data_IF_967617324932
#
_entry.id   IF_967617324932
#
_cell.length_a   1.000
_cell.length_b   1.000
_cell.length_c   1.000
_cell.angle_alpha   90.00
_cell.angle_beta   90.00
_cell.angle_gamma   90.00
#
_symmetry.space_group_name_H-M   'P 1'
#
loop_
_entity.id
_entity.type
_entity.pdbx_description
1 polymer ?
#
# COMPACT_ATOMS: atom_id res chain seq x y z
N UNK A 1 -14.40 27.21 -15.85
CA UNK A 1 -12.76 27.80 -15.32
C UNK A 1 -11.98 26.69 -14.40
N UNK A 2 -10.71 26.48 -14.36
CA UNK A 2 -9.94 26.09 -13.80
C UNK A 2 -9.90 26.44 -12.58
N UNK A 3 -9.62 25.98 -11.31
CA UNK A 3 -9.20 26.56 -9.92
C UNK A 3 -8.37 27.10 -10.30
N UNK A 4 -7.65 28.17 -9.58
CA UNK A 4 -6.80 28.56 -9.04
C UNK A 4 -5.77 27.82 -8.15
N UNK A 5 -5.80 26.98 -7.65
CA UNK A 5 -4.81 25.68 -6.76
C UNK A 5 -4.51 24.84 -7.87
N UNK A 6 -4.99 24.41 -8.80
CA UNK A 6 -4.89 22.78 -9.46
C UNK A 6 -3.63 22.86 -9.77
N UNK A 7 -3.02 23.93 -10.17
CA UNK A 7 -1.22 23.59 -10.60
C UNK A 7 -0.11 23.95 -9.60
N UNK A 8 -0.58 24.19 -8.61
CA UNK A 8 0.32 24.37 -6.95
C UNK A 8 -0.24 22.82 -6.76
N UNK A 9 -1.29 21.96 -6.57
CA UNK A 9 -1.71 20.90 -6.36
C UNK A 9 -1.36 19.72 -7.10
N UNK A 10 -1.01 19.77 -8.41
CA UNK A 10 -0.40 19.16 -9.35
C UNK A 10 1.23 18.90 -8.88
N UNK A 11 1.87 20.46 -8.86
CA UNK A 11 3.13 20.52 -8.67
C UNK A 11 3.77 19.56 -7.27
N UNK A 12 2.61 19.97 -5.95
CA UNK A 12 2.89 19.14 -4.75
C UNK A 12 2.90 17.50 -5.15
N UNK A 13 2.12 17.24 -5.51
CA UNK A 13 1.65 15.92 -5.78
C UNK A 13 2.76 15.40 -7.09
N UNK A 14 3.23 15.85 -7.53
CA UNK A 14 4.80 15.74 -8.61
C UNK A 14 5.75 15.55 -7.53
N UNK A 15 6.24 16.55 -6.73
CA UNK A 15 7.32 16.85 -6.25
C UNK A 15 7.25 15.34 -4.91
N UNK A 16 5.68 14.84 -4.18
CA UNK A 16 5.97 13.96 -3.18
C UNK A 16 5.85 12.59 -4.14
N UNK A 17 5.28 12.31 -5.28
CA UNK A 17 5.57 11.16 -5.96
C UNK A 17 7.26 10.99 -6.36
N UNK A 18 7.88 11.81 -6.73
CA UNK A 18 9.22 12.28 -6.85
C UNK A 18 10.08 11.83 -5.73
N UNK A 19 9.13 12.69 -4.60
CA UNK A 19 10.70 12.15 -3.37
C UNK A 19 10.10 10.61 -2.77
N UNK A 20 9.08 10.14 -2.67
CA UNK A 20 8.48 8.84 -2.27
C UNK A 20 9.65 7.99 -3.62
N UNK A 21 9.65 7.88 -4.71
CA UNK A 21 9.93 7.24 -5.35
C UNK A 21 11.87 7.05 -5.30
N UNK A 22 12.35 8.39 -5.29
CA UNK A 22 13.95 8.34 -4.40
C UNK A 22 13.93 7.65 -3.46
N UNK A 23 13.32 7.12 -2.50
CA UNK A 23 13.61 6.78 -1.19
C UNK A 23 14.18 5.34 -1.43
N UNK A 24 13.21 4.28 -2.08
CA UNK A 24 13.89 3.31 -2.35
C UNK A 24 14.76 2.92 -3.48
N UNK A 25 15.14 3.83 -4.12
CA UNK A 25 15.78 4.19 -5.46
C UNK A 25 17.85 4.29 -4.56
N UNK A 26 17.29 5.49 -3.29
CA UNK A 26 18.89 5.59 -2.64
C UNK A 26 19.80 4.66 -2.17
N UNK A 27 18.79 3.02 -1.81
CA UNK A 27 19.11 1.83 -0.85
C UNK A 27 20.16 1.37 -2.60
N UNK A 28 19.84 1.48 -4.12
CA UNK A 28 20.84 1.02 -4.93
C UNK A 28 22.04 1.31 -4.92
N UNK A 29 22.41 2.60 -3.82
CA UNK A 29 23.41 3.24 -4.08
C UNK A 29 24.20 2.85 -2.17
N UNK A 30 23.31 2.04 -1.72
CA UNK A 30 23.99 1.46 -0.22
C UNK A 30 24.77 -0.12 -0.27
N UNK A 31 26.13 0.13 0.30
CA UNK A 31 26.72 -1.52 0.11
C UNK A 31 25.45 -2.44 0.93
N UNK A 32 25.66 -3.70 0.33
CA UNK A 32 24.78 -4.60 0.96
C UNK A 32 24.31 -6.18 -0.11
N UNK A 33 24.13 -7.31 0.21
CA UNK A 33 23.92 -8.10 -1.09
C UNK A 33 22.90 -8.19 -1.43
N UNK A 34 21.45 -7.45 -1.21
CA UNK A 34 20.52 -7.92 -1.41
C UNK A 34 19.80 -6.64 -2.13
N UNK A 35 20.64 -6.11 -2.81
CA UNK A 35 20.46 -4.49 -3.08
C UNK A 35 19.45 -4.55 -4.04
N UNK A 36 18.98 -5.12 -4.80
CA UNK A 36 18.17 -5.34 -6.01
C UNK A 36 16.91 -5.49 -5.42
N UNK A 37 16.88 -6.61 -4.58
CA UNK A 37 15.84 -7.31 -3.99
C UNK A 37 14.97 -5.82 -3.11
N UNK A 38 15.71 -5.24 -2.22
CA UNK A 38 15.33 -4.15 -1.28
C UNK A 38 14.55 -2.87 -2.29
N UNK A 39 15.83 -2.84 -3.21
CA UNK A 39 14.83 -2.06 -4.16
C UNK A 39 13.33 -2.27 -5.26
N UNK A 40 13.35 -2.93 -5.63
CA UNK A 40 12.55 -3.94 -6.14
C UNK A 40 11.05 -4.19 -5.39
N UNK A 41 11.34 -4.20 -4.16
CA UNK A 41 10.85 -4.34 -2.85
C UNK A 41 9.90 -2.89 -2.44
N UNK A 42 11.05 -2.00 -2.30
CA UNK A 42 10.29 -0.58 -1.84
C UNK A 42 9.94 0.19 -2.83
N UNK A 43 10.26 -0.13 -4.60
CA UNK A 43 9.63 0.13 -5.61
C UNK A 43 8.25 -0.56 -5.39
N UNK A 44 7.98 -1.25 -5.89
CA UNK A 44 6.60 -2.00 -5.47
C UNK A 44 5.78 -1.60 -4.57
N UNK A 45 6.17 -1.35 -3.14
CA UNK A 45 5.26 -1.13 -1.82
C UNK A 45 4.67 0.67 -2.85
N UNK A 46 5.40 1.52 -2.87
CA UNK A 46 5.61 3.02 -2.98
C UNK A 46 4.45 2.67 -3.75
N UNK A 47 4.57 2.24 -5.15
CA UNK A 47 3.36 1.98 -6.20
C UNK A 47 2.47 1.56 -5.55
N UNK A 48 2.72 0.46 -4.87
CA UNK A 48 1.03 0.09 -4.53
C UNK A 48 0.20 0.92 -3.42
N UNK A 49 0.93 1.66 -2.79
CA UNK A 49 0.74 3.01 -1.86
C UNK A 49 0.37 3.82 -2.52
N UNK A 50 0.81 4.33 -3.65
CA UNK A 50 0.31 5.72 -4.65
C UNK A 50 -0.72 5.31 -5.23
N UNK A 51 -1.31 3.70 -5.84
CA UNK A 51 -2.12 3.45 -6.72
C UNK A 51 -3.28 3.42 -5.67
N UNK A 52 -3.19 2.88 -4.56
CA UNK A 52 -4.59 2.79 -3.81
C UNK A 52 -4.80 4.16 -2.90
N UNK A 53 -3.94 4.98 -3.01
CA UNK A 53 -4.23 6.50 -2.42
C UNK A 53 -5.00 7.15 -3.63
N UNK A 54 -4.63 6.96 -5.34
CA UNK A 54 -5.78 7.21 -6.49
C UNK A 54 -6.78 6.42 -6.55
N UNK A 55 -6.72 5.38 -5.87
CA UNK A 55 -7.79 4.90 -5.69
C UNK A 55 -8.67 5.55 -4.55
N UNK A 56 -8.33 5.88 -3.31
CA UNK A 56 -9.40 6.31 -2.39
C UNK A 56 -9.66 7.36 -2.94
N UNK A 57 -8.87 8.23 -3.92
CA UNK A 57 -9.63 9.65 -4.02
C UNK A 57 -10.77 9.24 -5.53
N UNK A 58 -10.16 8.46 -6.10
CA UNK A 58 -11.47 7.91 -6.79
C UNK A 58 -12.84 7.38 -6.43
N UNK A 59 -12.87 6.92 -5.37
CA UNK A 59 -14.01 6.60 -4.42
C UNK A 59 -14.58 7.81 -3.71
N UNK A 60 -14.11 8.77 -3.58
CA UNK A 60 -14.89 10.26 -3.69
C UNK A 60 -15.97 10.71 -4.54
N UNK A 61 -15.58 10.12 -5.32
CA UNK A 61 -16.82 10.56 -6.73
C UNK A 61 -17.91 9.72 -6.17
N UNK A 62 -17.48 8.50 -6.40
CA UNK A 62 -18.71 7.16 -6.43
C UNK A 62 -19.44 7.57 -4.76
N UNK A 63 -18.99 7.85 -3.93
CA UNK A 63 -19.27 8.03 -2.69
C UNK A 63 -20.16 9.18 -2.51
N UNK A 64 -20.29 10.23 -3.36
CA UNK A 64 -21.48 11.16 -3.85
C UNK A 64 -22.29 11.11 -4.70
N UNK A 65 -22.44 9.75 -5.06
CA UNK A 65 -23.05 9.25 -6.23
C UNK A 65 -23.03 9.16 -7.53
N UNK A 66 -22.54 9.99 -8.25
CA UNK A 66 -21.46 10.67 -9.53
C UNK A 66 -21.37 8.25 -9.90
N UNK A 67 -22.60 7.80 -10.41
CA UNK A 67 -22.03 6.68 -10.96
C UNK A 67 -21.29 6.59 -12.56
N UNK A 68 -21.18 7.34 -13.24
CA UNK A 68 -20.24 7.74 -14.37
C UNK A 68 -18.58 7.09 -14.17
N UNK A 69 -18.41 7.40 -12.76
CA UNK A 69 -17.43 7.44 -12.07
C UNK A 69 -16.89 6.09 -11.64
N UNK A 70 -17.49 4.58 -11.43
CA UNK A 70 -17.64 3.44 -10.94
C UNK A 70 -16.79 2.54 -12.00
N UNK A 71 -17.10 2.40 -13.12
CA UNK A 71 -16.25 1.49 -14.43
C UNK A 71 -14.28 1.73 -13.59
N UNK A 72 -13.94 3.40 -13.79
CA UNK A 72 -12.79 3.87 -13.24
C UNK A 72 -12.01 3.29 -11.78
N UNK A 73 -13.09 3.33 -11.10
CA UNK A 73 -13.25 2.92 -9.72
C UNK A 73 -12.89 0.98 -9.52
N UNK A 74 -13.78 0.72 -9.93
CA UNK A 74 -13.82 -0.74 -10.39
C UNK A 74 -12.30 -1.23 -11.36
N UNK A 75 -11.83 -0.19 -12.06
CA UNK A 75 -10.47 -0.95 -12.66
C UNK A 75 -9.28 -1.05 -11.82
N UNK A 76 -8.88 0.78 -11.23
CA UNK A 76 -8.62 1.01 -10.59
C UNK A 76 -8.32 0.08 -8.98
N UNK A 77 -9.22 -0.16 -8.41
CA UNK A 77 -9.53 -1.15 -7.79
C UNK A 77 -9.16 -2.43 -8.00
N UNK A 78 -9.11 -3.25 -9.04
CA UNK A 78 -8.59 -4.31 -9.51
C UNK A 78 -6.70 -4.43 -9.68
N UNK A 79 -6.69 -2.93 -10.02
CA UNK A 79 -5.13 -3.20 -10.28
C UNK A 79 -4.54 -2.93 -9.10
N UNK A 80 -5.15 -2.03 -8.53
CA UNK A 80 -4.68 -2.27 -6.46
C UNK A 80 -4.86 -3.33 -5.93
N UNK A 81 -5.71 -4.39 -5.77
CA UNK A 81 -5.57 -5.57 -5.48
C UNK A 81 -4.83 -6.48 -6.13
N UNK A 82 -4.12 -6.47 -7.53
CA UNK A 82 -2.94 -6.95 -8.36
C UNK A 82 -1.51 -6.70 -7.71
N UNK A 83 -1.71 -5.50 -7.50
CA UNK A 83 -0.58 -5.03 -6.44
C UNK A 83 -0.50 -5.41 -5.26
N UNK A 84 -1.25 -5.16 -4.76
CA UNK A 84 -1.20 -5.48 -3.26
C UNK A 84 -0.90 -7.11 -3.07
N UNK A 85 -1.42 -8.06 -4.10
CA UNK A 85 -1.06 -9.30 -4.14
C UNK A 85 0.25 -9.72 -4.56
N UNK A 86 0.77 -9.30 -5.41
CA UNK A 86 2.05 -9.50 -5.74
C UNK A 86 3.60 -8.48 -4.65
N UNK A 87 2.62 -7.32 -4.01
CA UNK A 87 4.02 -6.94 -2.63
C UNK A 87 3.70 -8.13 -1.64
N UNK A 88 2.31 -8.87 -1.76
CA UNK A 88 2.37 -10.43 -0.60
C UNK A 88 3.33 -11.20 -1.21
N UNK A 89 3.63 -11.58 -2.17
CA UNK A 89 3.98 -12.55 -2.82
C UNK A 89 5.58 -11.98 -2.24
N UNK A 90 6.02 -11.08 -3.25
CA UNK A 90 7.27 -10.74 -3.19
C UNK A 90 7.68 -10.13 -1.43
N UNK A 91 6.81 -10.24 -0.38
CA UNK A 91 7.48 -9.65 1.02
C UNK A 91 7.11 -10.83 1.72
N UNK A 92 6.76 -11.96 1.02
CA UNK A 92 7.02 -13.68 1.59
C UNK A 92 8.29 -14.26 1.10
N UNK A 93 8.47 -13.63 0.09
CA UNK A 93 9.76 -14.23 -0.59
C UNK A 93 10.87 -13.86 -0.07
N UNK A 94 10.83 -12.31 0.27
CA UNK A 94 11.89 -11.80 1.04
C UNK A 94 12.24 -12.07 2.63
N UNK A 95 11.09 -12.57 2.82
CA UNK A 95 11.34 -13.05 4.49
C UNK A 95 12.06 -14.22 4.89
N UNK A 96 11.82 -15.06 3.57
CA UNK A 96 12.55 -16.40 3.47
C UNK A 96 13.68 -15.89 3.96
N UNK A 97 14.12 -15.06 3.15
CA UNK A 97 15.82 -14.37 3.64
C UNK A 97 15.76 -13.42 5.25
N UNK A 98 15.17 -13.09 5.14
CA UNK A 98 14.94 -12.83 6.73
C UNK A 98 15.82 -13.41 7.61
N UNK A 99 14.45 -15.18 7.38
CA UNK A 99 14.08 -15.86 8.84
C UNK A 99 15.50 -17.11 8.60
N UNK A 100 16.37 -16.74 7.97
CA UNK A 100 17.70 -17.40 7.26
C UNK A 100 18.78 -17.71 8.24
N UNK A 101 19.59 -18.21 8.92
CA UNK A 101 20.89 -18.42 9.48
C UNK A 101 21.55 -17.17 9.31
N UNK A 102 22.14 -16.57 9.98
CA UNK A 102 22.38 -14.79 10.09
C UNK A 102 21.94 -13.89 9.47
N UNK A 103 20.72 -14.16 9.20
CA UNK A 103 19.39 -13.35 8.67
C UNK A 103 19.22 -11.96 9.22
N UNK A 104 18.40 -11.03 9.28
CA UNK A 104 17.88 -9.97 9.82
C UNK A 104 17.61 -10.07 10.89
N UNK A 105 16.76 -11.40 11.18
CA UNK A 105 15.70 -11.86 11.75
C UNK A 105 16.88 -12.36 13.66
N UNK A 106 17.88 -13.10 13.64
CA UNK A 106 18.61 -13.23 14.55
C UNK A 106 19.69 -12.25 14.61
N UNK A 107 19.48 -11.23 13.60
CA UNK A 107 20.09 -9.78 14.79
C UNK A 107 19.38 -9.10 15.63
N UNK A 108 18.29 -9.18 15.30
CA UNK A 108 16.94 -8.87 15.71
C UNK A 108 16.74 -9.65 17.36
N UNK A 109 17.07 -10.87 17.12
CA UNK A 109 16.55 -11.15 18.52
C UNK A 109 17.80 -11.29 19.51
N UNK A 110 19.02 -11.07 18.98
CA UNK A 110 19.94 -10.80 19.51
C UNK A 110 20.40 -9.16 20.19
N UNK A 111 19.65 -8.26 19.63
CA UNK A 111 19.99 -6.66 19.88
C UNK A 111 18.71 -5.98 20.06
N UNK A 112 17.80 -6.31 19.53
CA UNK A 112 16.44 -5.88 19.65
C UNK A 112 15.11 -6.52 20.13
N UNK A 113 15.13 -7.50 20.58
CA UNK A 113 13.99 -8.73 20.66
C UNK A 113 12.80 -8.05 20.88
N UNK A 114 12.37 -6.91 21.42
CA UNK A 114 10.93 -5.96 21.38
C UNK A 114 11.07 -5.69 20.09
N UNK A 115 11.64 -5.04 19.36
CA UNK A 115 11.54 -4.89 18.00
C UNK A 115 11.34 -5.95 17.11
N UNK A 116 12.25 -7.30 16.79
CA UNK A 116 11.77 -8.48 16.63
C UNK A 116 10.53 -8.46 16.47
N UNK A 117 9.44 -8.85 17.76
CA UNK A 117 8.29 -9.39 17.99
C UNK A 117 7.12 -7.75 17.64
N UNK A 118 7.58 -6.84 17.68
CA UNK A 118 6.53 -5.84 16.49
C UNK A 118 6.71 -5.97 15.39
N UNK A 119 8.08 -6.12 14.15
CA UNK A 119 8.18 -6.57 13.21
C UNK A 119 7.58 -7.94 12.61
N UNK A 120 7.54 -8.91 13.14
CA UNK A 120 6.68 -9.95 12.96
C UNK A 120 5.26 -10.06 13.32
N UNK A 121 4.58 -8.99 14.55
CA UNK A 121 3.00 -9.03 14.44
C UNK A 121 3.02 -8.24 12.97
N UNK A 122 3.86 -7.00 12.67
CA UNK A 122 3.17 -6.09 11.50
C UNK A 122 3.04 -6.92 10.56
N UNK A 123 4.43 -7.58 10.09
CA UNK A 123 4.28 -8.48 8.94
C UNK A 123 3.44 -9.02 8.57
N UNK A 124 2.94 -10.06 9.77
CA UNK A 124 1.87 -11.08 10.17
C UNK A 124 0.23 -10.45 9.82
N UNK A 125 0.21 -9.26 10.42
CA UNK A 125 -1.03 -8.40 10.30
C UNK A 125 -1.50 -7.60 9.63
N UNK A 126 -0.29 -6.80 9.08
CA UNK A 126 -0.78 -5.63 8.71
C UNK A 126 -0.34 -6.03 7.08
N UNK A 127 0.36 -6.20 6.74
CA UNK A 127 0.47 -6.75 5.64
C UNK A 127 -0.40 -7.39 4.86
N UNK A 128 -1.14 -8.66 5.21
CA UNK A 128 -2.34 -9.32 4.68
C UNK A 128 -3.20 -8.84 4.75
N UNK A 129 -3.74 -8.30 5.65
CA UNK A 129 -4.95 -7.47 6.03
C UNK A 129 -5.57 -6.59 4.93
N UNK A 130 -4.66 -6.03 4.08
CA UNK A 130 -4.33 -4.97 2.89
C UNK A 130 -5.47 -5.70 1.60
N UNK A 131 -5.45 -6.77 1.65
CA UNK A 131 -5.28 -7.93 0.60
C UNK A 131 -7.44 -8.15 0.75
N UNK A 132 -7.88 -8.97 1.75
CA UNK A 132 -9.42 -9.18 1.82
C UNK A 132 -10.35 -8.06 1.84
N UNK A 133 -10.14 -7.00 2.16
CA UNK A 133 -11.24 -5.71 2.27
C UNK A 133 -10.70 -5.04 0.89
N UNK A 134 -9.97 -4.88 0.41
CA UNK A 134 -9.90 -4.81 -1.14
C UNK A 134 -10.41 -5.65 -1.99
N UNK A 135 -10.76 -7.01 -1.94
CA UNK A 135 -11.07 -7.51 -2.63
C UNK A 135 -12.91 -7.74 -2.86
N UNK A 136 -13.59 -7.82 -1.04
CA UNK A 136 -14.27 -7.59 -0.39
C UNK A 136 -14.72 -6.10 -0.80
N UNK A 137 -14.24 -5.08 -1.48
CA UNK A 137 -14.87 -4.41 -1.72
C UNK A 137 -15.08 -4.18 -3.31
N UNK A 138 -14.21 -5.03 -4.10
CA UNK A 138 -14.36 -5.16 -5.49
C UNK A 138 -15.67 -5.74 -6.00
N UNK A 139 -15.88 -6.93 -4.59
CA UNK A 139 -17.25 -7.64 -4.80
C UNK A 139 -18.32 -6.87 -4.92
N UNK A 140 -18.08 -6.42 -4.11
CA UNK A 140 -19.30 -5.63 -3.50
C UNK A 140 -19.90 -4.26 -4.65
N UNK A 141 -18.81 -3.36 -5.21
CA UNK A 141 -18.62 -2.67 -6.05
C UNK A 141 -19.28 -3.40 -7.52
N UNK A 142 -18.70 -4.76 -7.99
CA UNK A 142 -19.38 -5.41 -9.01
C UNK A 142 -20.40 -5.70 -9.19
N UNK A 143 -21.24 -6.30 -7.46
CA UNK A 143 -22.50 -7.59 -7.72
C UNK A 143 -23.72 -6.41 -7.48
N UNK A 144 -23.12 -4.89 -6.56
CA UNK A 144 -24.23 -4.06 -6.17
C UNK A 144 -24.39 -2.66 -6.36
N UNK A 145 -23.15 -2.71 -7.10
CA UNK A 145 -23.08 -0.85 -7.45
C UNK A 145 -24.63 -0.86 -8.15
N UNK A 146 -25.27 -1.02 -8.99
CA UNK A 146 -26.13 -1.29 -9.87
C UNK A 146 -27.42 -1.18 -9.35
N UNK A 147 -27.87 -1.67 -7.75
CA UNK A 147 -28.71 -1.73 -7.00
C UNK A 147 -29.26 -0.21 -6.31
N UNK A 148 -30.84 -0.19 -6.91
CA UNK A 148 -30.85 1.55 -6.44
C UNK A 148 -31.27 1.71 -5.06
N UNK A 149 -32.00 0.18 -4.81
CA UNK A 149 -32.40 0.76 -3.25
C UNK A 149 -31.67 0.36 -2.05
N UNK A 150 -30.04 0.29 -2.14
CA UNK A 150 -29.35 -0.14 -1.01
C UNK A 150 -28.09 0.71 -1.57
N UNK A 151 -27.83 1.72 -2.67
CA UNK A 151 -26.90 2.47 -2.88
C UNK A 151 -25.85 3.40 -2.31
N UNK A 152 -26.50 3.80 -1.10
CA UNK A 152 -25.87 4.72 -0.06
C UNK A 152 -25.12 3.58 0.87
N UNK A 153 -25.94 2.88 1.64
CA UNK A 153 -25.33 1.75 2.29
C UNK A 153 -24.01 1.10 1.45
N UNK A 154 -24.30 0.29 0.32
CA UNK A 154 -23.38 -0.40 -0.04
C UNK A 154 -22.10 0.25 -0.46
N UNK A 155 -22.56 1.75 -0.76
CA UNK A 155 -21.49 2.74 -1.10
C UNK A 155 -20.61 3.10 -0.18
N UNK A 156 -21.03 3.27 1.24
CA UNK A 156 -20.37 3.31 2.78
C UNK A 156 -19.47 1.99 2.95
N UNK A 157 -20.44 1.03 2.79
CA UNK A 157 -19.20 -0.21 2.84
C UNK A 157 -17.84 -0.37 2.30
N UNK A 158 -18.40 -0.19 1.17
CA UNK A 158 -17.37 -0.24 -0.06
C UNK A 158 -15.81 1.06 0.32
N UNK A 159 -16.85 2.43 0.87
CA UNK A 159 -15.34 3.66 1.42
C UNK A 159 -15.18 2.65 2.43
N UNK A 160 -15.55 2.17 3.57
CA UNK A 160 -14.93 1.58 4.84
C UNK A 160 -14.22 0.87 4.82
N UNK A 161 -14.37 -0.52 3.58
CA UNK A 161 -13.34 -1.32 3.40
C UNK A 161 -11.94 -0.77 2.58
N UNK A 162 -12.27 0.26 1.13
CA UNK A 162 -11.39 0.78 1.28
C UNK A 162 -10.38 1.99 1.64
N UNK A 163 -10.82 2.24 3.11
CA UNK A 163 -10.27 2.83 3.82
C UNK A 163 -9.04 1.81 4.48
N UNK A 164 -9.70 0.95 5.14
CA UNK A 164 -9.25 -0.29 5.63
C UNK A 164 -7.95 -0.52 5.13
N UNK A 165 -8.33 -0.86 3.65
CA UNK A 165 -7.34 -1.37 2.62
C UNK A 165 -5.74 -0.52 2.78
N UNK A 166 -6.70 1.45 2.09
CA UNK A 166 -5.51 1.93 2.37
C UNK A 166 -4.61 2.27 3.38
N UNK A 167 -4.75 2.33 4.41
CA UNK A 167 -4.68 2.25 6.10
C UNK A 167 -3.79 1.51 6.53
N UNK A 168 -4.15 0.19 6.07
CA UNK A 168 -3.36 -1.45 6.36
C UNK A 168 -1.61 -0.78 5.30
N UNK A 169 -2.10 -0.30 3.97
CA UNK A 169 -0.75 -0.05 3.10
C UNK A 169 0.00 1.10 3.51
N UNK A 170 -0.72 2.03 4.22
CA UNK A 170 0.05 2.86 4.35
C UNK A 170 0.69 2.74 5.48
N UNK A 171 0.56 2.11 7.06
CA UNK A 171 0.91 1.68 8.37
C UNK A 171 1.86 0.76 7.42
N UNK A 172 1.48 -0.11 6.62
CA UNK A 172 2.78 -1.26 6.40
C UNK A 172 4.21 -0.25 5.67
N UNK A 173 3.48 0.91 4.98
CA UNK A 173 5.25 1.29 4.26
C UNK A 173 5.68 2.11 5.26
N UNK A 174 5.00 2.58 6.02
CA UNK A 174 5.45 3.53 7.23
C UNK A 174 6.31 2.96 8.05
N UNK A 175 5.95 1.90 8.60
CA UNK A 175 6.71 0.55 9.15
C UNK A 175 8.44 -0.11 8.24
N UNK A 176 7.75 -0.09 7.38
CA UNK A 176 8.94 -0.68 5.71
C UNK A 176 10.42 0.44 6.02
N UNK A 177 9.95 1.46 6.00
CA UNK A 177 10.98 2.71 6.23
C UNK A 177 11.60 2.83 7.38
N UNK A 178 10.94 2.58 8.22
CA UNK A 178 11.69 2.38 9.80
C UNK A 178 12.83 1.77 9.80
N UNK A 179 11.98 0.10 9.00
CA UNK A 179 13.01 -0.52 9.62
C UNK A 179 14.55 -0.80 8.71
N UNK A 180 14.23 -0.38 7.64
CA UNK A 180 15.19 -0.30 6.18
C UNK A 180 16.35 0.94 6.79
N UNK A 181 16.06 1.72 8.21
CA UNK A 181 17.25 2.90 8.46
C UNK A 181 17.78 1.87 9.87
N UNK A 182 16.72 0.89 10.44
CA UNK A 182 17.50 0.59 12.01
C UNK A 182 19.19 -0.15 12.33
N UNK A 183 19.25 -0.30 10.85
CA UNK A 183 20.80 -1.31 10.96
C UNK A 183 21.85 0.00 10.90
N UNK A 184 21.24 1.21 10.58
CA UNK A 184 22.10 2.73 10.35
C UNK A 184 22.33 3.86 12.06
N UNK A 185 22.16 3.10 12.92
CA UNK A 185 22.19 3.36 14.17
C UNK A 185 22.46 2.67 15.30
#
# INVERSE_FOLDING_TARGET
MSSPYRDLAFAQGLIALVSLLLIPLSSALAPGVHRLEGVLHGLGATLTLLLATYTWHAYYGYAKGNDAVRPTLERRLWMTNVLILATLIAGNWLYIGYQAPEGAAEWFKLHAPAGHWVIMEYKEFVSLLAFPPGIAASVLLRRFAACASTSWHIRSVIGLLLTMMWFCLFVGFSFGLVLAKWKLA
#
